data_IF_642533190397
#
_entry.id   IF_642533190397
#
_cell.length_a   1.000
_cell.length_b   1.000
_cell.length_c   1.000
_cell.angle_alpha   90.00
_cell.angle_beta   90.00
_cell.angle_gamma   90.00
#
_symmetry.space_group_name_H-M   'P 1'
#
loop_
_entity.id
_entity.type
_entity.pdbx_description
1 polymer ?
#
# COMPACT_ATOMS: atom_id res chain seq x y z
N UNK A 1 47.81 -25.91 8.46
CA UNK A 1 47.20 -25.41 7.38
C UNK A 1 47.16 -23.27 7.92
N UNK A 2 47.77 -22.96 6.84
CA UNK A 2 48.44 -21.44 6.68
C UNK A 2 47.63 -21.25 5.19
N UNK A 3 46.26 -21.46 5.31
CA UNK A 3 45.90 -20.34 3.60
C UNK A 3 46.21 -19.42 3.38
N UNK A 4 46.59 -19.63 1.55
CA UNK A 4 47.33 -18.23 0.99
C UNK A 4 46.04 -17.03 1.31
N UNK A 5 46.23 -16.00 2.60
CA UNK A 5 45.52 -14.68 2.44
C UNK A 5 45.43 -14.48 1.12
N UNK A 6 45.96 -13.73 0.10
CA UNK A 6 45.63 -12.78 -1.10
C UNK A 6 44.39 -14.03 -2.02
N UNK A 7 44.78 -15.47 -1.91
CA UNK A 7 43.41 -15.92 -2.86
C UNK A 7 42.24 -15.73 -1.91
N UNK A 8 41.83 -15.79 -0.57
CA UNK A 8 40.35 -15.43 0.13
C UNK A 8 40.39 -14.06 -0.33
N UNK A 9 40.93 -13.32 -0.48
CA UNK A 9 40.70 -11.76 -1.09
C UNK A 9 40.19 -11.77 -2.22
N UNK A 10 40.57 -12.64 -3.67
CA UNK A 10 40.44 -12.90 -4.53
C UNK A 10 38.95 -13.35 -4.76
N UNK A 11 38.46 -15.18 -4.12
CA UNK A 11 37.67 -15.39 -4.27
C UNK A 11 36.48 -14.62 -3.34
N UNK A 12 36.69 -13.52 -2.46
CA UNK A 12 36.16 -12.71 -1.91
C UNK A 12 34.85 -11.35 -2.99
N UNK A 13 36.03 -11.05 -3.65
CA UNK A 13 36.18 -9.69 -4.38
C UNK A 13 34.91 -10.68 -5.71
N UNK A 14 35.39 -11.62 -6.06
CA UNK A 14 34.84 -12.92 -7.72
C UNK A 14 33.33 -12.94 -6.53
N UNK A 15 33.01 -13.37 -5.54
CA UNK A 15 31.72 -13.78 -4.93
C UNK A 15 31.14 -12.00 -5.01
N UNK A 16 31.49 -11.12 -4.62
CA UNK A 16 30.46 -9.78 -3.88
C UNK A 16 30.29 -9.23 -5.93
N UNK A 17 31.03 -9.23 -6.93
CA UNK A 17 31.08 -8.97 -8.36
C UNK A 17 29.87 -10.01 -8.98
N UNK A 18 30.01 -11.06 -8.58
CA UNK A 18 28.89 -12.25 -8.94
C UNK A 18 27.43 -11.83 -8.28
N UNK A 19 27.62 -11.14 -6.80
CA UNK A 19 25.79 -10.53 -6.61
C UNK A 19 25.83 -9.28 -6.63
N UNK A 20 26.56 -8.38 -7.30
CA UNK A 20 27.01 -7.21 -7.57
C UNK A 20 25.85 -6.61 -8.80
N UNK A 21 26.71 -7.34 -9.75
CA UNK A 21 25.79 -7.73 -10.96
C UNK A 21 24.00 -7.63 -11.67
N UNK A 22 23.66 -9.08 -10.93
CA UNK A 22 22.41 -8.95 -11.32
C UNK A 22 21.42 -7.74 -10.46
N UNK A 23 21.95 -7.18 -9.03
CA UNK A 23 21.80 -6.53 -8.20
C UNK A 23 21.72 -5.30 -8.98
N UNK A 24 22.52 -4.65 -9.76
CA UNK A 24 22.29 -3.21 -10.49
C UNK A 24 21.48 -3.58 -11.69
N UNK A 25 21.76 -4.66 -12.21
CA UNK A 25 20.41 -4.89 -12.96
C UNK A 25 19.24 -4.65 -12.76
N UNK A 26 18.46 -5.46 -11.72
CA UNK A 26 17.19 -5.42 -10.83
C UNK A 26 16.80 -3.75 -10.62
N UNK A 27 17.92 -2.97 -10.12
CA UNK A 27 17.49 -1.52 -9.82
C UNK A 27 17.90 -0.42 -10.95
N UNK A 28 18.70 -0.92 -11.87
CA UNK A 28 18.90 0.37 -12.85
C UNK A 28 17.94 0.57 -14.03
N UNK A 29 17.16 -1.29 -13.99
CA UNK A 29 16.35 -1.43 -15.13
C UNK A 29 14.78 -0.60 -15.48
N UNK A 30 14.31 -0.38 -14.01
CA UNK A 30 13.25 0.68 -14.11
C UNK A 30 12.97 2.12 -14.36
N UNK A 31 14.21 2.44 -14.94
CA UNK A 31 14.25 3.92 -15.63
C UNK A 31 14.04 4.36 -16.85
N UNK A 32 13.73 3.38 -17.76
CA UNK A 32 13.27 3.53 -19.31
C UNK A 32 11.93 3.63 -19.44
N UNK A 33 11.03 4.42 -19.22
CA UNK A 33 9.49 4.32 -20.07
C UNK A 33 10.32 5.32 -21.07
N UNK A 34 10.16 4.84 -22.12
CA UNK A 34 10.75 5.50 -23.28
C UNK A 34 9.78 5.75 -23.99
N UNK A 35 8.73 7.01 -23.54
CA UNK A 35 8.27 7.19 -24.63
C UNK A 35 8.21 7.72 -25.81
N UNK A 36 8.12 6.89 -26.93
CA UNK A 36 8.52 7.42 -28.45
C UNK A 36 7.50 7.83 -29.14
N UNK A 37 7.91 9.18 -29.26
CA UNK A 37 7.13 10.45 -30.18
C UNK A 37 7.28 9.78 -31.61
N UNK A 38 6.36 8.85 -32.17
CA UNK A 38 6.60 8.51 -33.31
C UNK A 38 5.29 9.18 -33.79
N UNK A 39 5.58 10.60 -34.24
CA UNK A 39 4.93 11.47 -35.22
C UNK A 39 4.62 10.95 -36.69
N UNK A 40 3.12 10.38 -37.25
CA UNK A 40 3.08 10.79 -38.26
C UNK A 40 1.76 11.56 -38.59
N UNK A 41 1.83 12.94 -38.46
CA UNK A 41 1.56 13.24 -40.18
C UNK A 41 -0.30 13.66 -40.36
N UNK A 42 -0.59 14.77 -40.18
CA UNK A 42 -2.03 15.17 -41.01
C UNK A 42 -3.23 14.11 -40.11
N UNK A 43 -3.95 15.64 -39.82
CA UNK A 43 -5.07 15.58 -40.21
C UNK A 43 -5.55 17.25 -39.08
N UNK A 44 -6.45 17.65 -40.29
CA UNK A 44 -6.76 18.99 -40.10
C UNK A 44 -7.63 19.48 -38.25
N UNK A 45 -7.24 20.63 -38.85
CA UNK A 45 -8.34 21.29 -37.15
C UNK A 45 -9.44 21.53 -37.57
N UNK A 46 -9.98 20.52 -36.62
CA UNK A 46 -11.67 20.76 -36.78
C UNK A 46 -11.51 22.00 -35.37
N UNK A 47 -11.67 23.61 -35.52
CA UNK A 47 -12.65 23.56 -34.08
C UNK A 47 -14.22 23.65 -34.32
N UNK A 48 -14.67 22.79 -33.25
CA UNK A 48 -15.66 22.69 -32.71
C UNK A 48 -16.59 23.77 -31.78
N UNK A 49 -17.22 24.67 -32.07
CA UNK A 49 -18.21 26.10 -31.43
C UNK A 49 -18.96 25.12 -30.64
N UNK A 50 -18.49 24.43 -29.37
CA UNK A 50 -18.74 23.84 -28.27
C UNK A 50 -18.08 24.54 -27.05
N UNK A 51 -17.21 25.29 -26.92
CA UNK A 51 -17.05 25.80 -25.32
C UNK A 51 -16.36 24.98 -24.22
N UNK A 52 -16.16 23.60 -24.66
CA UNK A 52 -15.15 22.69 -24.01
C UNK A 52 -13.76 22.50 -24.59
N UNK A 53 -12.73 23.17 -24.31
CA UNK A 53 -11.28 23.17 -24.27
C UNK A 53 -10.97 22.15 -23.43
N UNK A 54 -10.70 21.02 -23.54
CA UNK A 54 -9.62 19.95 -22.45
C UNK A 54 -8.65 20.76 -22.29
N UNK A 55 -8.74 20.73 -20.90
CA UNK A 55 -7.32 21.54 -20.37
C UNK A 55 -6.36 20.89 -20.14
N UNK A 56 -5.30 20.87 -21.13
CA UNK A 56 -3.62 20.91 -21.43
C UNK A 56 -3.11 21.08 -20.16
N UNK A 57 -2.22 20.19 -19.58
CA UNK A 57 -1.91 20.04 -17.91
C UNK A 57 -0.76 21.51 -17.63
N UNK A 58 -1.63 22.45 -17.02
CA UNK A 58 -0.51 23.90 -16.51
C UNK A 58 -0.19 23.42 -14.77
N UNK A 59 0.94 23.57 -14.41
CA UNK A 59 1.29 23.75 -13.19
C UNK A 59 0.81 24.88 -12.40
N UNK A 60 -1.11 24.77 -12.52
CA UNK A 60 -1.57 25.49 -11.82
C UNK A 60 -2.46 24.09 -10.77
N UNK A 61 -2.23 24.01 -9.48
CA UNK A 61 -2.93 23.51 -8.64
C UNK A 61 -3.76 24.79 -8.15
N UNK A 62 -5.25 24.66 -8.44
CA UNK A 62 -6.23 25.55 -7.53
C UNK A 62 -6.11 24.98 -6.07
N UNK A 63 -5.92 25.81 -5.52
CA UNK A 63 -6.34 25.42 -3.94
C UNK A 63 -8.02 25.20 -3.29
N UNK A 64 -8.02 23.88 -4.01
CA UNK A 64 -9.08 23.41 -4.07
C UNK A 64 -9.32 22.48 -2.63
N UNK A 65 -10.03 23.75 -2.02
CA UNK A 65 -11.26 22.77 -0.73
C UNK A 65 -11.14 21.60 -0.22
N UNK A 66 -10.34 21.00 -0.07
CA UNK A 66 -10.11 19.98 0.59
C UNK A 66 -11.23 18.79 0.52
N UNK A 67 -11.48 17.77 -0.84
CA UNK A 67 -12.82 17.04 -1.03
C UNK A 67 -12.80 15.72 -0.34
N UNK A 68 -12.84 15.89 1.08
CA UNK A 68 -13.10 14.43 1.51
C UNK A 68 -14.18 13.83 0.80
N UNK A 69 -13.46 12.71 -0.39
CA UNK A 69 -14.46 11.98 -1.13
C UNK A 69 -14.17 10.28 -0.25
N UNK A 70 -15.57 10.34 0.18
CA UNK A 70 -15.98 8.79 0.98
C UNK A 70 -15.52 7.66 -0.65
N UNK A 71 -14.14 7.47 -0.52
CA UNK A 71 -14.44 6.28 -1.75
C UNK A 71 -14.39 4.62 -0.91
N UNK A 72 -15.04 3.45 -1.79
CA UNK A 72 -15.20 2.53 -1.46
C UNK A 72 -13.88 1.33 -0.90
N UNK A 73 -13.91 1.42 -0.21
CA UNK A 73 -12.91 0.46 0.01
C UNK A 73 -12.87 -1.24 0.42
N UNK A 74 -12.02 -2.13 -0.60
CA UNK A 74 -11.49 -3.51 0.48
C UNK A 74 -10.40 -3.38 1.18
N UNK A 75 -10.84 -3.83 2.34
CA UNK A 75 -10.24 -4.39 3.63
C UNK A 75 -10.25 -5.64 3.93
N UNK A 76 -9.15 -5.77 3.84
CA UNK A 76 -8.75 -7.13 4.14
C UNK A 76 -7.70 -7.25 5.31
N UNK A 77 -8.25 -8.85 6.18
CA UNK A 77 -8.04 -9.25 7.97
C UNK A 77 -7.17 -10.42 7.84
N UNK A 78 -6.13 -10.40 7.95
CA UNK A 78 -5.36 -11.84 8.22
C UNK A 78 -4.57 -12.05 9.73
N UNK A 79 -5.14 -12.91 10.54
CA UNK A 79 -4.91 -13.63 11.65
C UNK A 79 -3.95 -14.70 11.96
N UNK A 80 -3.04 -14.68 12.42
CA UNK A 80 -2.48 -16.25 13.01
C UNK A 80 -3.33 -16.88 13.93
N UNK A 81 -3.84 -16.49 14.95
CA UNK A 81 -4.93 -17.15 15.76
C UNK A 81 -6.40 -16.03 15.23
N UNK A 82 -7.67 -16.92 15.37
CA UNK A 82 -8.83 -16.27 15.23
C UNK A 82 -9.09 -15.21 16.59
N UNK A 83 -9.42 -14.34 16.18
CA UNK A 83 -9.84 -13.43 17.36
C UNK A 83 -11.36 -13.37 17.43
N UNK A 84 -11.65 -13.42 18.62
CA UNK A 84 -13.19 -13.70 19.15
C UNK A 84 -14.31 -12.12 18.64
N UNK A 85 -13.57 -11.39 18.75
CA UNK A 85 -14.07 -9.61 18.28
C UNK A 85 -12.80 -9.20 17.48
N UNK A 86 -13.16 -7.94 16.21
CA UNK A 86 -12.01 -7.32 15.87
C UNK A 86 -13.42 -6.22 15.66
N UNK A 87 -12.73 -5.06 15.67
CA UNK A 87 -13.63 -3.57 15.43
C UNK A 87 -12.28 -2.68 14.63
N UNK A 88 -12.71 -2.09 13.61
CA UNK A 88 -12.02 -1.41 13.18
C UNK A 88 -12.42 0.39 12.68
N UNK A 89 -12.54 1.47 13.45
CA UNK A 89 -13.05 2.43 13.73
C UNK A 89 -12.27 3.63 12.40
N UNK A 90 -12.81 4.27 11.71
CA UNK A 90 -12.56 5.96 11.14
C UNK A 90 -13.26 6.97 11.52
N UNK A 91 -12.83 7.88 11.91
CA UNK A 91 -13.54 8.73 12.59
C UNK A 91 -15.01 8.44 13.42
N UNK A 92 -14.42 7.26 14.50
CA UNK A 92 -15.94 6.60 15.33
C UNK A 92 -16.75 6.03 14.35
N UNK A 93 -16.79 5.87 13.14
CA UNK A 93 -17.21 4.90 12.35
C UNK A 93 -16.74 3.57 12.05
N UNK A 94 -17.79 2.12 12.30
CA UNK A 94 -17.43 1.00 11.99
C UNK A 94 -17.13 0.31 11.01
N UNK A 95 -15.89 0.33 10.35
CA UNK A 95 -15.88 -0.15 8.70
C UNK A 95 -15.67 -1.97 9.06
N UNK A 96 -15.64 -2.52 9.85
CA UNK A 96 -15.77 -4.35 9.88
C UNK A 96 -16.97 -4.62 9.80
N UNK A 97 -18.17 -3.65 9.87
CA UNK A 97 -19.54 -4.38 9.93
C UNK A 97 -19.80 -5.69 9.24
N UNK A 98 -20.06 -6.62 9.61
CA UNK A 98 -20.55 -7.97 9.09
C UNK A 98 -19.45 -8.71 8.74
N UNK A 99 -17.97 -8.30 9.07
CA UNK A 99 -16.85 -9.25 8.41
C UNK A 99 -16.95 -10.61 8.71
N UNK A 100 -16.77 -11.82 8.22
CA UNK A 100 -17.03 -13.30 8.50
C UNK A 100 -15.07 -13.54 8.84
N UNK A 101 -15.19 -13.56 10.26
CA UNK A 101 -13.47 -14.43 10.74
C UNK A 101 -13.58 -15.99 10.88
N UNK A 102 -14.62 -16.56 10.19
CA UNK A 102 -14.18 -17.83 9.64
C UNK A 102 -13.14 -18.09 9.06
N UNK A 103 -12.86 -17.74 8.07
CA UNK A 103 -11.61 -18.06 7.15
C UNK A 103 -10.41 -16.75 6.86
N UNK A 104 -9.24 -16.62 6.47
CA UNK A 104 -8.38 -15.64 6.55
C UNK A 104 -7.81 -16.13 5.18
N UNK A 105 -7.62 -14.82 4.01
CA UNK A 105 -7.97 -13.42 4.79
C UNK A 105 -9.55 -13.35 4.78
N UNK A 106 -9.89 -12.46 5.50
CA UNK A 106 -11.27 -11.95 5.90
C UNK A 106 -11.46 -10.95 5.19
N UNK A 107 -12.67 -11.00 4.52
CA UNK A 107 -12.80 -9.87 3.13
C UNK A 107 -14.03 -8.86 3.70
N UNK A 108 -13.76 -7.26 3.66
CA UNK A 108 -14.93 -6.63 3.51
C UNK A 108 -14.86 -5.54 3.05
N UNK A 109 -16.12 -4.69 2.17
CA UNK A 109 -16.38 -3.34 1.67
C UNK A 109 -16.71 -2.36 2.41
N UNK A 110 -15.85 -1.48 2.82
CA UNK A 110 -16.40 -0.57 3.58
C UNK A 110 -15.87 0.79 2.43
N UNK A 111 -17.18 2.21 2.66
CA UNK A 111 -16.59 3.69 2.56
C UNK A 111 -15.69 4.20 3.44
N UNK A 112 -13.82 4.45 2.89
CA UNK A 112 -13.20 4.58 3.50
C UNK A 112 -13.39 6.42 3.45
N UNK A 113 -12.45 7.27 4.23
CA UNK A 113 -12.11 8.82 3.62
C UNK A 113 -10.78 8.59 3.74
N UNK A 114 -10.29 9.07 2.43
CA UNK A 114 -9.03 8.91 2.33
C UNK A 114 -7.93 10.38 2.36
N UNK A 115 -7.00 10.38 2.86
CA UNK A 115 -6.39 11.94 3.35
C UNK A 115 -5.24 11.80 2.86
N UNK A 116 -4.96 13.11 2.42
CA UNK A 116 -3.29 13.34 2.09
C UNK A 116 -2.69 13.04 2.74
N UNK A 117 -2.91 13.49 4.67
CA UNK A 117 -2.10 13.64 5.73
C UNK A 117 -1.66 12.41 6.13
N UNK A 118 -2.51 11.59 6.11
CA UNK A 118 -2.69 9.83 6.54
C UNK A 118 -3.96 9.59 7.27
N UNK A 119 -4.45 8.24 7.15
CA UNK A 119 -5.58 8.68 7.69
C UNK A 119 -5.52 7.47 9.27
N UNK A 120 -6.31 8.10 10.74
CA UNK A 120 -5.73 7.03 11.64
C UNK A 120 -7.03 6.47 11.71
N UNK A 121 -6.80 5.55 12.01
CA UNK A 121 -8.11 4.25 12.29
C UNK A 121 -7.49 3.39 13.35
N UNK A 122 -8.99 3.19 14.30
CA UNK A 122 -8.70 2.58 15.77
C UNK A 122 -8.79 1.55 15.55
N UNK A 123 -8.25 0.22 16.06
CA UNK A 123 -7.87 -1.08 15.73
C UNK A 123 -8.51 -1.65 16.88
N UNK A 124 -9.33 -2.32 17.59
CA UNK A 124 -9.83 -3.13 18.73
C UNK A 124 -9.70 -5.00 18.30
N UNK A 125 -9.27 -5.66 19.20
CA UNK A 125 -9.32 -6.72 18.77
C UNK A 125 -8.87 -7.70 20.27
N UNK A 126 -10.00 -9.03 20.49
CA UNK A 126 -9.68 -9.51 21.47
C UNK A 126 -9.63 -11.37 21.20
N UNK A 127 -8.78 -11.64 21.79
CA UNK A 127 -8.41 -13.28 21.47
C UNK A 127 -8.72 -14.08 22.67
N UNK A 128 -8.79 -15.34 22.71
CA UNK A 128 -9.49 -16.09 23.48
C UNK A 128 -8.16 -16.18 24.80
N UNK A 129 -8.35 -16.84 25.74
CA UNK A 129 -7.44 -16.81 26.74
C UNK A 129 -6.36 -17.69 26.71
N UNK A 130 -5.27 -17.42 27.33
CA UNK A 130 -4.21 -18.27 26.73
C UNK A 130 -3.56 -17.78 25.05
N UNK A 131 -4.08 -17.34 24.53
CA UNK A 131 -3.08 -17.02 22.84
C UNK A 131 -2.05 -16.42 23.14
N UNK A 132 -0.72 -17.30 22.93
CA UNK A 132 0.27 -17.06 22.78
C UNK A 132 0.65 -15.27 21.59
N UNK A 133 1.63 -15.11 21.75
CA UNK A 133 2.35 -13.65 20.74
C UNK A 133 1.78 -13.94 19.55
N UNK A 134 0.66 -13.41 18.61
CA UNK A 134 0.08 -13.42 17.67
C UNK A 134 0.18 -11.80 16.74
N UNK A 135 -0.19 -12.67 15.70
CA UNK A 135 0.20 -11.26 14.57
C UNK A 135 -1.54 -10.91 14.22
N UNK A 136 -1.84 -9.57 14.12
CA UNK A 136 -2.73 -9.55 13.01
C UNK A 136 -2.65 -8.20 11.93
N UNK A 137 -2.66 -8.96 10.41
CA UNK A 137 -2.37 -7.71 9.48
C UNK A 137 -3.75 -7.27 8.71
N UNK A 138 -3.87 -5.96 8.94
CA UNK A 138 -4.69 -5.41 7.62
C UNK A 138 -3.93 -4.74 6.72
N UNK A 139 -5.02 -4.77 5.66
CA UNK A 139 -4.33 -4.79 4.32
C UNK A 139 -5.83 -3.51 3.88
N UNK A 140 -5.64 -2.33 3.25
CA UNK A 140 -6.49 -1.67 2.92
C UNK A 140 -6.51 -0.86 1.60
N UNK A 141 -7.42 -1.31 0.65
CA UNK A 141 -6.68 -0.89 -0.72
C UNK A 141 -8.48 -0.41 -0.66
N UNK A 142 -8.32 1.35 -1.04
CA UNK A 142 -9.35 2.24 -1.37
C UNK A 142 -9.18 2.63 -2.97
N UNK A 143 -10.50 2.20 -3.38
CA UNK A 143 -10.54 2.53 -4.99
C UNK A 143 -9.76 3.76 -5.62
N UNK A 144 -8.83 3.36 -6.97
CA UNK A 144 -7.94 4.11 -7.26
C UNK A 144 -6.95 4.68 -7.04
N UNK A 145 -6.52 4.17 -5.42
CA UNK A 145 -5.03 4.11 -4.84
C UNK A 145 -4.32 3.07 -4.19
N UNK A 146 -3.25 3.05 -4.18
CA UNK A 146 -2.55 1.63 -3.65
C UNK A 146 -3.10 0.75 -2.59
N UNK A 147 -2.51 -0.37 -2.92
CA UNK A 147 -2.66 -1.80 -1.61
C UNK A 147 -1.54 -0.43 -0.35
N UNK A 148 -2.54 -0.62 1.09
CA UNK A 148 -1.27 -0.32 2.00
C UNK A 148 -1.40 -1.46 3.24
N UNK A 149 -0.51 -2.05 3.40
CA UNK A 149 -0.52 -3.05 4.50
C UNK A 149 0.17 -2.72 5.68
N UNK A 150 -0.55 -2.63 7.56
CA UNK A 150 -0.26 -2.87 8.18
C UNK A 150 -0.20 -4.21 9.22
N UNK A 151 0.88 -4.40 10.38
CA UNK A 151 1.00 -5.49 10.64
C UNK A 151 1.47 -5.24 11.78
N UNK A 152 0.09 -6.04 13.00
CA UNK A 152 0.86 -5.06 14.86
C UNK A 152 0.95 -6.92 15.44
N UNK A 153 1.20 -7.09 16.48
CA UNK A 153 1.34 -7.90 17.11
C UNK A 153 1.38 -7.64 18.60
N UNK A 154 0.78 -8.47 18.95
CA UNK A 154 0.26 -8.59 20.18
C UNK A 154 -0.06 -9.86 21.09
N UNK A 155 -0.48 -9.75 22.68
CA UNK A 155 -0.31 -11.09 23.04
C UNK A 155 -1.92 -10.72 23.97
N UNK A 156 -2.76 -11.45 23.21
CA UNK A 156 -3.77 -11.87 24.07
C UNK A 156 -5.16 -10.60 23.57
N UNK A 157 -5.00 -9.62 23.79
CA UNK A 157 -6.13 -8.54 23.49
C UNK A 157 -5.31 -7.02 22.89
N UNK A 158 -5.92 -6.37 22.22
CA UNK A 158 -5.40 -5.25 21.54
C UNK A 158 -6.84 -4.12 21.86
N UNK A 159 -6.27 -3.23 22.37
CA UNK A 159 -7.54 -2.22 23.22
C UNK A 159 -7.33 -0.75 22.55
N UNK A 160 -8.00 -0.53 21.89
CA UNK A 160 -7.60 1.30 20.77
C UNK A 160 -6.25 1.30 20.43
N UNK A 161 -5.66 0.55 19.74
CA UNK A 161 -4.58 0.37 18.77
C UNK A 161 -4.54 1.72 18.02
N UNK A 162 -4.44 2.93 17.88
CA UNK A 162 -4.30 3.63 16.70
C UNK A 162 -3.43 3.06 15.63
N UNK A 163 -3.86 3.07 14.17
CA UNK A 163 -2.80 2.73 13.32
C UNK A 163 -3.67 3.99 12.12
N UNK A 164 -1.76 4.40 11.55
CA UNK A 164 -1.97 4.90 10.49
C UNK A 164 -1.73 4.59 9.48
N UNK A 165 -2.47 4.92 8.36
CA UNK A 165 -2.57 4.49 6.87
C UNK A 165 -2.00 5.92 6.45
N UNK A 166 -0.95 5.50 5.02
CA UNK A 166 -1.04 6.83 4.01
C UNK A 166 -0.97 5.77 2.77
N UNK A 167 -1.23 7.33 2.13
CA UNK A 167 -1.78 6.32 0.50
C UNK A 167 -0.90 7.65 -0.34
#
# INVERSE_FOLDING_TARGET
MRGYPPLHLLVLLLAFAGIAVPLWRLTAGSGRVVMDHQTPADHDGHVDEDGTTVVQGGETHPDVEHRHEEVPALIRLRYAHKPLSVSLQQEGRELLTGIDLSETPAEVTADIEVSHEGDEMVLSATWPAGTPETAVTIEIEPDGFERVSQTIWTAGSLDEEVVLFKW
#
